data_IF_737143039685
#
_entry.id   IF_737143039685
#
_cell.length_a   1.000
_cell.length_b   1.000
_cell.length_c   1.000
_cell.angle_alpha   90.00
_cell.angle_beta   90.00
_cell.angle_gamma   90.00
#
_symmetry.space_group_name_H-M   'P 1'
#
loop_
_entity.id
_entity.type
_entity.pdbx_description
1 polymer ?
#
# COMPACT_ATOMS: atom_id res chain seq x y z
N UNK A 1 6.45 -7.09 -43.68
CA UNK A 1 5.74 -5.90 -42.85
C UNK A 1 5.63 -6.30 -41.65
N UNK A 2 6.38 -4.80 -41.11
CA UNK A 2 6.79 -4.66 -39.29
C UNK A 2 5.55 -4.22 -38.55
N UNK A 3 4.68 -5.30 -37.97
CA UNK A 3 3.85 -4.35 -37.10
C UNK A 3 4.43 -3.40 -36.08
N UNK A 4 4.25 -2.19 -36.63
CA UNK A 4 4.58 -0.92 -35.23
C UNK A 4 3.35 -0.95 -34.54
N UNK A 5 3.45 -1.74 -33.68
CA UNK A 5 2.40 -1.61 -32.26
C UNK A 5 2.77 -0.13 -31.72
N UNK A 6 2.53 1.04 -31.80
CA UNK A 6 2.41 2.17 -31.07
C UNK A 6 1.35 2.33 -29.74
N UNK A 7 2.26 1.80 -29.09
CA UNK A 7 1.76 2.01 -27.60
C UNK A 7 1.92 3.42 -27.34
N UNK A 8 0.79 4.47 -27.56
CA UNK A 8 0.59 5.67 -27.26
C UNK A 8 -0.19 5.39 -25.84
N UNK A 9 0.60 5.33 -24.83
CA UNK A 9 -0.44 5.07 -23.51
C UNK A 9 -0.90 6.92 -22.98
N UNK A 10 -0.39 7.90 -23.36
CA UNK A 10 -1.02 9.14 -23.27
C UNK A 10 -2.16 9.55 -24.09
N UNK A 11 -3.56 9.52 -24.15
CA UNK A 11 -3.96 10.14 -25.20
C UNK A 11 -4.65 11.80 -24.86
N UNK A 12 -4.70 12.10 -23.42
CA UNK A 12 -4.89 13.25 -23.16
C UNK A 12 -4.23 13.31 -22.21
N UNK A 13 -3.08 14.31 -21.88
CA UNK A 13 -2.45 14.29 -20.89
C UNK A 13 -2.42 15.68 -20.09
N UNK A 14 -3.53 16.38 -19.96
CA UNK A 14 -4.31 17.16 -18.79
C UNK A 14 -5.16 16.75 -18.17
N UNK A 15 -6.01 15.80 -18.56
CA UNK A 15 -7.07 15.37 -17.79
C UNK A 15 -6.48 13.84 -17.39
N UNK A 16 -5.46 13.23 -17.45
CA UNK A 16 -4.51 11.98 -16.92
C UNK A 16 -3.91 12.62 -16.20
N UNK A 17 -3.38 13.55 -16.32
CA UNK A 17 -2.40 14.64 -15.30
C UNK A 17 -3.21 15.16 -14.10
N UNK A 18 -4.49 15.69 -14.11
CA UNK A 18 -4.90 16.33 -13.19
C UNK A 18 -5.55 14.87 -12.49
N UNK A 19 -6.16 13.46 -12.58
CA UNK A 19 -6.46 13.03 -12.29
C UNK A 19 -5.07 12.13 -11.55
N UNK A 20 -3.96 11.89 -12.16
CA UNK A 20 -2.72 11.13 -11.57
C UNK A 20 -2.08 11.49 -10.06
N UNK A 21 -2.37 13.82 -10.79
CA UNK A 21 -2.01 13.92 -9.24
C UNK A 21 -2.50 14.19 -8.64
N UNK A 22 -3.87 14.15 -8.04
CA UNK A 22 -4.47 13.72 -7.05
C UNK A 22 -4.74 12.58 -6.75
N UNK A 23 -4.52 11.45 -6.95
CA UNK A 23 -4.25 10.12 -6.53
C UNK A 23 -2.93 10.08 -6.18
N UNK A 24 -1.84 10.75 -6.84
CA UNK A 24 -0.22 10.84 -6.09
C UNK A 24 -0.20 11.25 -4.81
N UNK A 25 -1.51 12.43 -4.61
CA UNK A 25 -1.37 13.13 -3.96
C UNK A 25 -2.03 11.58 -2.36
N UNK A 26 -2.95 11.90 -2.61
CA UNK A 26 -3.19 10.72 -2.20
C UNK A 26 -2.24 9.06 -1.24
N UNK A 27 -1.67 8.95 -1.94
CA UNK A 27 -0.43 7.90 -2.44
C UNK A 27 0.55 8.64 -1.15
N UNK A 28 1.03 9.80 -1.35
CA UNK A 28 2.03 10.83 -0.93
C UNK A 28 1.61 10.58 0.49
N UNK A 29 0.70 10.97 0.84
CA UNK A 29 -0.17 11.04 2.41
C UNK A 29 -0.13 9.94 3.29
N UNK A 30 -0.58 8.98 2.61
CA UNK A 30 -1.05 7.34 3.20
C UNK A 30 0.66 7.11 3.12
N UNK A 31 1.66 7.29 2.51
CA UNK A 31 3.54 6.63 2.61
C UNK A 31 3.53 7.65 4.23
N UNK A 32 3.41 8.96 4.13
CA UNK A 32 4.26 9.74 4.84
C UNK A 32 3.49 9.38 6.49
N UNK A 33 2.30 9.12 6.25
CA UNK A 33 1.27 8.68 7.67
C UNK A 33 1.79 7.62 8.01
N UNK A 34 2.41 5.91 6.83
CA UNK A 34 2.55 5.02 7.35
C UNK A 34 4.10 5.46 7.91
N UNK A 35 4.96 5.75 7.31
CA UNK A 35 6.57 6.15 7.68
C UNK A 35 5.96 6.94 8.97
N UNK A 36 5.46 7.72 9.49
CA UNK A 36 5.51 8.56 10.61
C UNK A 36 4.86 7.62 11.95
N UNK A 37 3.44 6.56 11.46
CA UNK A 37 3.48 5.87 12.82
C UNK A 37 4.67 4.90 12.98
N UNK A 38 5.54 4.16 12.09
CA UNK A 38 6.44 3.05 12.34
C UNK A 38 7.56 4.53 12.85
N UNK A 39 7.63 5.20 12.36
CA UNK A 39 9.11 6.23 13.02
C UNK A 39 8.31 6.81 14.62
N UNK A 40 7.01 6.53 14.99
CA UNK A 40 6.50 7.33 16.62
C UNK A 40 6.66 5.28 17.35
N UNK A 41 6.66 4.44 16.55
CA UNK A 41 6.57 3.24 17.52
C UNK A 41 7.91 2.71 17.25
N UNK A 42 8.52 3.27 16.33
CA UNK A 42 10.37 3.00 16.68
C UNK A 42 11.08 3.62 17.97
N UNK A 43 10.36 4.91 17.49
CA UNK A 43 11.46 5.67 18.87
C UNK A 43 10.62 5.80 20.49
N UNK A 44 9.81 4.83 20.76
CA UNK A 44 9.01 4.06 21.86
C UNK A 44 8.69 3.05 21.93
N UNK A 45 9.74 1.62 21.73
CA UNK A 45 9.18 0.38 21.76
C UNK A 45 9.06 0.00 23.16
N UNK A 46 9.27 0.85 24.21
CA UNK A 46 9.13 0.06 25.06
C UNK A 46 8.12 0.64 26.22
N UNK A 47 7.79 1.79 26.33
CA UNK A 47 6.45 2.30 26.76
C UNK A 47 4.98 2.18 25.74
N UNK A 48 5.45 0.99 24.84
CA UNK A 48 3.78 0.55 23.94
C UNK A 48 3.71 -0.75 24.73
N UNK A 49 4.33 -1.34 25.73
CA UNK A 49 4.82 -2.82 26.05
C UNK A 49 3.56 -2.53 27.72
N UNK A 50 2.83 -3.39 28.17
CA UNK A 50 2.11 -3.51 28.85
C UNK A 50 3.09 -3.55 30.63
N UNK A 51 2.73 -3.38 31.37
CA UNK A 51 3.40 -3.64 33.06
C UNK A 51 3.65 -4.94 33.08
N UNK A 52 4.69 -6.14 32.83
CA UNK A 52 5.09 -7.31 32.74
C UNK A 52 5.16 -7.82 31.60
N UNK A 53 4.89 -6.84 30.72
CA UNK A 53 5.88 -7.61 29.12
C UNK A 53 6.89 -8.41 28.99
N UNK A 54 6.98 -9.54 28.49
CA UNK A 54 8.03 -10.37 28.06
C UNK A 54 9.05 -10.36 26.96
N UNK A 55 10.18 -9.83 27.46
CA UNK A 55 11.01 -9.42 26.30
C UNK A 55 11.85 -10.39 25.40
N UNK A 56 11.99 -10.75 24.76
CA UNK A 56 12.54 -12.17 24.49
C UNK A 56 14.33 -11.84 23.85
N UNK A 57 14.71 -12.93 24.79
CA UNK A 57 16.12 -13.34 24.96
C UNK A 57 16.76 -14.16 24.48
N UNK A 58 17.61 -14.23 23.86
CA UNK A 58 18.59 -15.65 23.48
C UNK A 58 19.61 -15.80 24.58
N UNK A 59 18.89 -17.23 25.02
CA UNK A 59 20.02 -18.38 25.95
C UNK A 59 20.93 -18.88 25.09
N UNK A 60 22.19 -19.51 25.87
CA UNK A 60 22.98 -21.13 25.51
C UNK A 60 22.24 -21.97 25.77
N UNK A 61 21.82 -22.33 24.94
CA UNK A 61 21.20 -23.52 25.54
C UNK A 61 22.30 -24.98 25.52
N UNK A 62 23.36 -24.55 25.33
CA UNK A 62 24.65 -25.45 25.54
C UNK A 62 25.11 -25.73 26.98
N UNK A 63 25.49 -23.97 27.45
CA UNK A 63 25.70 -23.88 28.56
C UNK A 63 25.26 -24.00 29.99
N UNK A 64 23.80 -25.20 29.60
CA UNK A 64 22.48 -25.02 30.83
C UNK A 64 23.50 -25.44 32.11
N UNK A 65 22.95 -24.88 33.34
CA UNK A 65 23.75 -24.76 34.97
C UNK A 65 22.66 -25.20 35.70
N UNK A 66 23.03 -26.57 36.19
CA UNK A 66 21.76 -26.57 37.41
C UNK A 66 21.96 -25.44 38.28
N UNK A 67 21.13 -25.11 38.95
CA UNK A 67 21.50 -24.03 40.10
C UNK A 67 20.17 -24.43 41.11
N UNK A 68 20.60 -24.49 42.50
CA UNK A 68 20.36 -25.13 43.74
C UNK A 68 19.94 -23.86 44.86
N UNK A 69 18.91 -23.50 45.43
CA UNK A 69 18.63 -22.49 46.19
C UNK A 69 19.18 -22.85 47.40
N UNK A 70 20.34 -22.10 48.15
CA UNK A 70 21.22 -22.77 49.23
C UNK A 70 20.29 -22.18 50.65
N UNK A 71 20.81 -22.30 51.54
CA UNK A 71 19.64 -21.96 53.07
C UNK A 71 19.97 -20.53 53.54
N UNK A 72 20.94 -20.17 52.54
CA UNK A 72 20.99 -18.51 53.07
C UNK A 72 20.65 -17.86 51.64
N UNK A 73 19.61 -18.35 50.96
CA UNK A 73 18.65 -17.90 49.72
C UNK A 73 19.64 -17.34 48.73
N UNK A 74 20.58 -17.55 48.90
CA UNK A 74 21.41 -17.45 47.58
C UNK A 74 21.73 -18.64 46.46
N UNK A 75 22.00 -18.70 45.12
CA UNK A 75 21.80 -19.93 43.92
C UNK A 75 23.28 -20.20 43.97
N UNK A 76 23.30 -21.21 43.82
CA UNK A 76 24.89 -22.46 43.67
C UNK A 76 24.18 -22.90 42.26
N UNK A 77 25.62 -23.20 42.00
CA UNK A 77 25.50 -23.99 40.69
C UNK A 77 26.19 -25.69 41.15
N UNK A 78 24.83 -26.31 40.82
CA UNK A 78 24.94 -27.83 41.59
C UNK A 78 24.09 -28.42 40.37
N UNK A 79 24.96 -29.44 39.80
CA UNK A 79 24.59 -30.54 38.32
C UNK A 79 22.98 -31.21 39.05
N UNK A 80 22.54 -31.48 40.10
CA UNK A 80 21.36 -31.51 40.76
C UNK A 80 20.63 -30.61 40.83
N UNK A 81 20.66 -29.30 40.59
CA UNK A 81 20.19 -28.15 40.20
C UNK A 81 18.58 -28.15 39.44
N UNK A 82 17.98 -27.13 39.32
CA UNK A 82 16.83 -26.99 38.48
C UNK A 82 17.76 -26.20 37.26
N UNK A 83 17.37 -26.45 35.57
CA UNK A 83 18.23 -26.12 34.84
C UNK A 83 18.44 -24.48 34.52
N UNK A 84 18.93 -24.18 34.14
CA UNK A 84 19.14 -22.66 33.65
C UNK A 84 19.68 -22.40 32.58
N UNK A 85 19.56 -21.63 32.08
CA UNK A 85 20.11 -21.50 30.69
C UNK A 85 20.28 -19.77 30.34
N UNK A 86 21.69 -19.78 30.75
CA UNK A 86 22.61 -18.50 30.69
C UNK A 86 22.30 -17.52 29.45
N UNK A 87 22.22 -16.26 29.45
CA UNK A 87 22.27 -15.43 28.55
C UNK A 87 23.22 -15.60 27.32
N UNK A 88 22.99 -15.89 25.82
CA UNK A 88 23.74 -16.32 25.00
C UNK A 88 25.02 -14.87 25.04
N UNK A 89 26.11 -15.33 25.03
CA UNK A 89 26.74 -13.71 25.36
C UNK A 89 27.75 -13.70 23.71
N UNK A 90 28.06 -12.28 23.27
CA UNK A 90 29.31 -12.55 21.92
C UNK A 90 30.93 -13.03 22.55
N UNK A 91 31.40 -12.80 21.37
CA UNK A 91 32.85 -13.56 21.60
C UNK A 91 33.68 -12.25 22.46
N UNK A 92 33.26 -11.18 22.91
CA UNK A 92 33.72 -10.25 23.95
C UNK A 92 33.27 -9.87 24.84
N UNK A 93 31.78 -11.02 25.07
CA UNK A 93 31.33 -10.67 26.68
C UNK A 93 30.45 -9.83 26.51
N UNK A 94 29.79 -9.25 26.12
CA UNK A 94 28.93 -8.22 25.89
C UNK A 94 27.25 -9.02 25.63
N UNK A 95 26.15 -8.45 26.04
CA UNK A 95 25.12 -9.22 25.60
C UNK A 95 24.57 -9.31 24.11
N UNK A 96 24.13 -10.50 23.45
CA UNK A 96 23.94 -10.29 22.24
C UNK A 96 22.86 -9.54 21.54
N UNK A 97 22.27 -8.35 20.59
CA UNK A 97 21.83 -7.62 20.33
C UNK A 97 20.05 -8.17 20.66
N UNK A 98 19.86 -7.71 21.54
CA UNK A 98 18.53 -8.14 22.12
C UNK A 98 17.49 -7.62 20.66
N UNK A 99 16.69 -8.67 20.39
CA UNK A 99 15.59 -8.50 18.98
C UNK A 99 14.69 -8.13 19.52
N UNK A 100 14.06 -7.11 19.77
CA UNK A 100 12.45 -7.02 20.56
C UNK A 100 11.59 -7.48 19.08
N UNK A 101 10.44 -7.72 19.75
CA UNK A 101 9.49 -7.88 18.96
C UNK A 101 9.40 -7.27 17.96
N UNK A 102 9.08 -5.36 18.06
CA UNK A 102 9.74 -4.84 16.91
C UNK A 102 10.18 -4.85 15.95
N UNK A 103 11.67 -5.49 16.37
CA UNK A 103 12.41 -5.36 15.36
C UNK A 103 12.41 -6.75 14.30
N UNK A 104 11.82 -7.52 14.59
CA UNK A 104 11.26 -8.65 13.89
C UNK A 104 10.33 -8.25 13.12
N UNK A 105 9.14 -7.83 13.71
CA UNK A 105 8.36 -7.58 13.08
C UNK A 105 8.00 -6.06 11.71
N UNK A 106 9.21 -5.40 12.55
CA UNK A 106 9.22 -4.08 11.29
C UNK A 106 9.45 -4.29 10.18
N UNK A 107 10.36 -5.33 9.82
CA UNK A 107 11.04 -5.80 8.84
C UNK A 107 9.80 -6.27 7.53
N UNK A 108 8.82 -7.42 8.00
CA UNK A 108 7.66 -7.96 6.76
C UNK A 108 6.89 -7.00 6.94
N UNK A 109 6.51 -5.81 8.08
CA UNK A 109 5.56 -4.87 8.07
C UNK A 109 6.10 -3.98 6.75
N UNK A 110 7.63 -3.51 6.75
CA UNK A 110 7.78 -2.56 5.74
C UNK A 110 7.85 -3.57 3.91
N UNK A 111 7.91 -4.24 4.32
CA UNK A 111 8.02 -5.37 2.72
C UNK A 111 6.44 -5.10 2.36
N UNK A 112 5.53 -5.95 3.34
CA UNK A 112 4.10 -5.98 2.80
C UNK A 112 3.29 -4.38 2.70
N UNK A 113 3.89 -3.26 3.50
CA UNK A 113 3.50 -1.90 2.73
C UNK A 113 4.04 -1.23 1.83
N UNK A 114 5.23 -1.40 1.45
CA UNK A 114 5.76 -1.26 0.42
C UNK A 114 4.86 -2.11 -1.33
N UNK A 115 4.55 -3.08 -1.00
CA UNK A 115 4.26 -4.15 -1.95
C UNK A 115 2.44 -3.89 -2.01
N UNK A 116 1.95 -3.40 -0.99
CA UNK A 116 0.93 -2.58 -0.81
C UNK A 116 0.37 -0.83 -1.69
N UNK A 117 1.51 -0.32 -1.47
CA UNK A 117 1.74 0.66 -2.24
C UNK A 117 1.96 0.57 -3.69
N UNK A 118 2.68 -0.34 -4.08
CA UNK A 118 2.87 -0.96 -5.70
C UNK A 118 1.50 -1.54 -6.04
N UNK A 119 0.66 -2.05 -5.46
CA UNK A 119 -0.70 -2.46 -6.12
C UNK A 119 -1.63 -1.16 -6.04
N UNK A 120 -1.65 -0.78 -5.04
CA UNK A 120 -2.29 0.87 -5.74
C UNK A 120 -1.77 1.62 -6.51
N UNK A 121 -0.33 1.93 -7.06
CA UNK A 121 -0.23 2.50 -7.67
C UNK A 121 -0.71 1.99 -9.47
N UNK A 122 -0.30 0.82 -9.44
CA UNK A 122 -0.19 0.51 -10.35
C UNK A 122 -2.15 -0.06 -10.79
N UNK A 123 -3.43 -0.15 -9.50
CA UNK A 123 -4.08 -0.15 -9.96
C UNK A 123 -4.75 1.06 -10.24
N UNK A 124 -4.53 2.23 -9.82
CA UNK A 124 -4.49 3.64 -9.89
C UNK A 124 -3.83 4.35 -11.10
N UNK A 125 -3.10 3.76 -11.58
CA UNK A 125 -2.79 3.69 -13.28
C UNK A 125 -3.66 3.26 -13.92
N UNK A 126 -4.32 1.65 -13.83
CA UNK A 126 -5.05 1.33 -14.76
C UNK A 126 -6.52 1.97 -15.50
N UNK A 127 -6.67 2.59 -13.26
CA UNK A 127 -8.36 2.89 -13.46
C UNK A 127 -8.46 4.28 -13.73
N UNK A 128 -7.51 4.94 -14.05
CA UNK A 128 -7.00 6.57 -14.57
C UNK A 128 -7.09 6.41 -16.38
N UNK A 129 -6.73 5.43 -16.14
CA UNK A 129 -6.60 5.25 -18.23
C UNK A 129 -7.90 5.07 -18.45
N UNK A 130 -8.61 4.10 -17.52
CA UNK A 130 -10.18 3.48 -18.12
C UNK A 130 -11.27 4.94 -17.95
N UNK A 131 -10.70 6.18 -16.93
CA UNK A 131 -11.80 6.90 -17.11
C UNK A 131 -11.45 8.32 -17.78
N UNK A 132 -10.33 8.37 -18.16
CA UNK A 132 -9.71 9.52 -18.96
C UNK A 132 -9.97 9.50 -20.38
N UNK A 133 -10.20 8.59 -21.38
CA UNK A 133 -11.04 7.99 -22.50
C UNK A 133 -11.91 8.52 -23.07
N UNK A 134 -12.94 7.65 -22.11
CA UNK A 134 -14.79 7.76 -22.12
C UNK A 134 -14.99 9.38 -21.54
N UNK A 135 -14.02 10.50 -21.02
CA UNK A 135 -14.23 11.81 -20.62
C UNK A 135 -13.97 12.70 -21.41
N UNK A 136 -13.19 12.18 -22.02
CA UNK A 136 -12.78 13.15 -23.58
C UNK A 136 -13.23 12.73 -24.56
N UNK A 137 -13.89 11.93 -24.54
CA UNK A 137 -15.06 11.31 -25.83
C UNK A 137 -16.38 12.12 -25.87
N UNK A 138 -16.96 11.76 -24.24
CA UNK A 138 -18.10 12.60 -24.06
C UNK A 138 -18.22 14.45 -23.97
N UNK A 139 -17.11 15.30 -23.86
CA UNK A 139 -16.53 15.98 -23.67
C UNK A 139 -16.73 16.61 -25.44
N UNK A 140 -15.86 16.41 -25.94
CA UNK A 140 -15.55 16.47 -27.73
C UNK A 140 -17.23 16.13 -28.09
N UNK A 141 -17.48 15.30 -28.10
CA UNK A 141 -18.89 15.54 -28.58
C UNK A 141 -19.98 16.47 -28.28
N UNK A 142 -20.28 16.42 -26.91
CA UNK A 142 -20.65 17.93 -26.43
C UNK A 142 -20.06 18.56 -27.16
N UNK A 143 -18.96 18.81 -27.10
CA UNK A 143 -18.41 20.34 -27.75
C UNK A 143 -18.64 20.67 -29.30
N UNK A 144 -19.08 19.31 -29.81
CA UNK A 144 -19.20 19.51 -32.03
C UNK A 144 -20.58 19.22 -31.53
N UNK A 145 -21.27 18.81 -30.61
CA UNK A 145 -23.21 19.41 -30.49
C UNK A 145 -23.58 20.81 -30.06
N UNK A 146 -23.14 21.39 -29.11
CA UNK A 146 -22.47 23.00 -28.78
C UNK A 146 -22.38 23.76 -29.81
N UNK A 147 -21.31 23.38 -30.79
CA UNK A 147 -21.17 23.88 -31.95
C UNK A 147 -22.06 23.77 -33.21
N UNK A 148 -23.02 23.17 -32.93
CA UNK A 148 -24.35 23.20 -34.28
C UNK A 148 -23.86 21.97 -34.79
N UNK A 149 -23.02 21.08 -34.25
CA UNK A 149 -22.29 20.31 -35.79
C UNK A 149 -23.24 19.19 -35.57
N UNK A 150 -23.55 17.89 -36.83
CA UNK A 150 -24.23 16.56 -36.34
C UNK A 150 -23.13 16.13 -35.55
N UNK A 151 -23.56 15.09 -34.20
CA UNK A 151 -22.96 14.22 -33.63
C UNK A 151 -23.53 13.21 -33.37
N UNK A 152 -22.48 11.87 -33.80
CA UNK A 152 -22.95 10.43 -34.00
C UNK A 152 -23.17 9.82 -32.87
N UNK A 153 -23.21 8.68 -32.57
CA UNK A 153 -23.75 8.02 -31.18
C UNK A 153 -22.41 7.69 -30.79
N UNK A 154 -22.45 7.96 -29.46
CA UNK A 154 -21.02 8.12 -28.50
C UNK A 154 -21.11 6.79 -28.31
N UNK A 155 -19.94 6.15 -28.50
CA UNK A 155 -19.37 4.58 -28.48
C UNK A 155 -18.31 4.85 -27.37
N UNK A 156 -18.17 4.09 -25.97
CA UNK A 156 -17.53 4.03 -25.43
C UNK A 156 -16.79 2.58 -25.19
N UNK A 157 -15.49 1.92 -24.80
CA UNK A 157 -15.13 1.08 -25.00
C UNK A 157 -15.61 0.13 -24.17
N UNK A 158 -15.88 -1.28 -24.26
CA UNK A 158 -16.24 -2.57 -23.25
C UNK A 158 -16.40 -2.36 -21.90
N UNK A 159 -14.58 -2.12 -21.28
CA UNK A 159 -14.05 -1.99 -20.34
C UNK A 159 -13.96 -0.33 -19.58
N UNK A 160 -14.46 0.44 -20.62
CA UNK A 160 -14.31 1.54 -19.99
C UNK A 160 -15.74 2.01 -19.05
N UNK A 161 -15.17 3.32 -17.90
CA UNK A 161 -16.30 3.57 -17.44
C UNK A 161 -16.90 4.74 -17.85
N UNK A 162 -18.20 4.82 -17.14
CA UNK A 162 -19.00 5.90 -17.46
C UNK A 162 -20.41 5.13 -19.09
N UNK A 163 -20.02 4.43 -19.61
CA UNK A 163 -21.01 3.18 -20.31
C UNK A 163 -22.37 4.07 -20.33
N UNK A 164 -23.46 3.97 -19.26
CA UNK A 164 -24.28 4.46 -18.64
C UNK A 164 -24.81 5.59 -19.18
N UNK A 165 -23.56 6.57 -18.63
CA UNK A 165 -24.05 8.32 -18.87
C UNK A 165 -23.71 8.38 -20.71
N UNK A 166 -22.64 7.87 -21.10
CA UNK A 166 -22.86 7.84 -22.78
C UNK A 166 -24.23 7.13 -23.14
N UNK A 167 -24.97 6.28 -23.27
CA UNK A 167 -26.03 5.53 -23.44
C UNK A 167 -27.05 6.54 -23.11
N UNK A 168 -27.24 7.37 -22.08
CA UNK A 168 -28.33 8.44 -21.56
C UNK A 168 -27.92 9.60 -22.78
N UNK A 169 -26.57 10.06 -22.94
CA UNK A 169 -26.55 11.44 -23.70
C UNK A 169 -27.13 11.18 -25.22
N UNK A 170 -27.14 9.38 -25.70
CA UNK A 170 -27.21 9.57 -27.23
C UNK A 170 -28.39 9.37 -26.88
N UNK A 171 -29.01 8.78 -25.86
CA UNK A 171 -30.73 8.86 -25.94
C UNK A 171 -31.66 10.58 -25.89
N UNK A 172 -30.33 11.28 -25.30
CA UNK A 172 -31.19 12.59 -25.14
C UNK A 172 -30.47 13.64 -26.48
N UNK A 173 -29.84 13.36 -27.07
CA UNK A 173 -29.49 13.69 -28.40
C UNK A 173 -30.26 13.32 -29.74
N UNK A 174 -30.46 12.01 -29.69
CA UNK A 174 -31.56 11.46 -30.48
C UNK A 174 -32.94 11.82 -30.20
N UNK A 175 -33.47 12.74 -29.01
CA UNK A 175 -34.82 13.14 -28.83
C UNK A 175 -34.47 14.67 -29.55
N UNK A 176 -33.64 15.19 -28.71
CA UNK A 176 -33.73 16.43 -29.51
C UNK A 176 -33.49 16.91 -30.87
N UNK A 177 -33.26 15.82 -31.80
CA UNK A 177 -33.07 15.85 -33.11
C UNK A 177 -34.27 15.39 -34.01
N UNK A 178 -34.63 14.56 -32.69
CA UNK A 178 -36.35 13.96 -33.48
C UNK A 178 -37.02 15.80 -33.39
N UNK A 179 -37.10 16.57 -32.26
CA UNK A 179 -37.89 17.64 -32.32
C UNK A 179 -37.73 18.70 -32.81
N UNK A 180 -35.91 18.86 -33.88
CA UNK A 180 -36.12 19.41 -34.28
C UNK A 180 -36.37 19.20 -36.04
N UNK A 181 -36.92 17.72 -36.41
CA UNK A 181 -36.89 17.60 -37.40
C UNK A 181 -38.53 16.80 -37.98
N UNK A 182 -39.44 17.15 -36.88
CA UNK A 182 -40.43 16.85 -36.76
C UNK A 182 -41.36 18.14 -36.23
#
# INVERSE_FOLDING_TARGET
MQKQTRWKYYIDKEFQNHFIFGFSGILIINALLTIGIVWLVKSNPYSLLPEGASVLVQVDAEKAVGLSKQPDGKYAIDDAGTPFFPLKSGADGRPLHQYNAFDIYLTPVILISLLNILVIIAYSLFFSHRMAGPVHRIKMSLEDYVAGKQVGYIKLRKNDHFSELADLLNKALKLEEKKKNG
#
